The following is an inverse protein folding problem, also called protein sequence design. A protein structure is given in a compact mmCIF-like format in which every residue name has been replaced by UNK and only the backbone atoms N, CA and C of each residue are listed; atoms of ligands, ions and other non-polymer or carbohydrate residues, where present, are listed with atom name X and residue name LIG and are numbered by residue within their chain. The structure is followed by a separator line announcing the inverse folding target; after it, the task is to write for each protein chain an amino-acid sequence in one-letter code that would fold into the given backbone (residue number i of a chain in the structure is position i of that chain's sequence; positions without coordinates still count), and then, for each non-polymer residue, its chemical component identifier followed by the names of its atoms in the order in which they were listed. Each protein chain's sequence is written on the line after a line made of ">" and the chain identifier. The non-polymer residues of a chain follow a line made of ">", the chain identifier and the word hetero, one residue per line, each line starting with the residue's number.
data_IF_081039110011
#
_entry.id   IF_081039110011
#
_cell.length_a   1.000
_cell.length_b   1.000
_cell.length_c   1.000
_cell.angle_alpha   90.00
_cell.angle_beta   90.00
_cell.angle_gamma   90.00
#
_symmetry.space_group_name_H-M   'P 1'
#
loop_
_entity.id
_entity.type
_entity.pdbx_description
1 polymer ?
#
# COMPACT_ATOMS: atom_id res chain seq x y z
N UNK A 1 -5.21 13.71 31.64
CA UNK A 1 -5.17 14.04 30.14
C UNK A 1 -6.10 13.54 29.50
N UNK A 2 -7.10 13.87 28.24
CA UNK A 2 -7.88 12.88 27.89
C UNK A 2 -7.12 11.96 26.85
N UNK A 3 -7.78 10.62 26.49
CA UNK A 3 -6.90 10.16 26.04
C UNK A 3 -6.96 10.45 24.45
N UNK A 4 -5.65 10.14 23.70
CA UNK A 4 -4.93 11.12 22.45
C UNK A 4 -4.27 9.81 21.73
N UNK A 5 -4.89 9.47 20.90
CA UNK A 5 -4.48 8.76 19.84
C UNK A 5 -2.94 8.61 18.63
N UNK A 6 -2.53 10.72 19.36
CA UNK A 6 -1.39 10.80 18.53
C UNK A 6 -1.66 11.73 17.83
N UNK A 7 -1.02 11.70 16.47
CA UNK A 7 -0.78 12.77 15.24
C UNK A 7 -1.40 12.08 13.81
N UNK A 8 -2.62 12.60 13.39
CA UNK A 8 -2.87 12.29 12.13
C UNK A 8 -2.88 13.18 11.01
N UNK A 9 -1.68 13.16 10.11
CA UNK A 9 -1.15 14.02 8.65
C UNK A 9 -2.42 13.52 7.70
N UNK A 10 -3.25 14.17 7.52
CA UNK A 10 -4.08 14.65 6.45
C UNK A 10 -3.09 15.17 5.02
N UNK A 11 -3.38 14.24 4.20
CA UNK A 11 -2.94 14.83 3.00
C UNK A 11 -3.93 14.45 1.42
N UNK A 12 -3.21 15.16 -0.08
CA UNK A 12 -3.74 14.59 -1.12
C UNK A 12 -2.86 13.85 -1.73
N UNK A 13 -2.86 12.76 -2.77
CA UNK A 13 -1.70 12.33 -3.71
C UNK A 13 -0.94 13.75 -4.36
N UNK A 14 0.33 13.24 -3.78
CA UNK A 14 1.19 14.70 -4.79
C UNK A 14 2.28 13.85 -5.18
N UNK A 15 2.55 12.62 -5.41
CA UNK A 15 3.34 11.85 -5.90
C UNK A 15 3.35 10.32 -5.94
N UNK A 16 4.27 9.72 -6.03
CA UNK A 16 3.73 8.14 -5.95
C UNK A 16 4.10 7.71 -4.90
N UNK A 17 5.26 8.85 -3.75
CA UNK A 17 5.05 7.85 -2.83
C UNK A 17 3.91 8.49 -1.34
N UNK A 18 3.33 9.23 -2.08
CA UNK A 18 2.22 9.56 -0.88
C UNK A 18 1.15 8.69 -1.45
N UNK A 19 0.31 8.04 -0.01
CA UNK A 19 -1.71 8.25 -0.01
C UNK A 19 -2.19 9.53 -0.33
N UNK A 20 -3.36 9.93 -0.74
CA UNK A 20 -4.00 10.52 -0.86
C UNK A 20 -5.17 10.10 0.75
N UNK A 21 -5.54 11.18 1.59
CA UNK A 21 -6.78 10.57 2.41
C UNK A 21 -7.53 10.61 1.83
N UNK A 22 -8.84 9.74 1.99
CA UNK A 22 -10.10 9.86 1.35
C UNK A 22 -11.25 10.25 2.57
N UNK A 23 -12.16 10.39 2.01
CA UNK A 23 -12.99 9.99 3.09
C UNK A 23 -13.36 9.18 4.25
N UNK A 24 -13.69 7.65 3.47
CA UNK A 24 -12.99 6.16 4.47
C UNK A 24 -12.43 6.87 5.79
N UNK A 25 -10.69 6.70 4.85
CA UNK A 25 -9.86 7.35 6.17
C UNK A 25 -9.87 7.67 7.16
N UNK A 26 -10.85 9.10 6.65
CA UNK A 26 -11.57 9.55 8.17
C UNK A 26 -12.96 9.23 8.66
N UNK A 27 -13.82 8.77 8.03
CA UNK A 27 -14.77 7.50 8.74
C UNK A 27 -14.07 6.38 9.42
N UNK A 28 -12.77 5.67 9.45
CA UNK A 28 -12.10 4.82 9.98
C UNK A 28 -11.09 5.42 11.52
N UNK A 29 -10.31 6.32 10.95
CA UNK A 29 -9.77 7.06 12.17
C UNK A 29 -10.93 7.93 13.35
N UNK A 30 -11.81 8.10 12.77
CA UNK A 30 -12.34 9.45 13.96
C UNK A 30 -13.81 8.48 14.30
N UNK A 31 -14.12 7.24 13.87
CA UNK A 31 -15.35 6.53 14.61
C UNK A 31 -14.07 5.52 15.34
N UNK A 32 -13.07 5.45 15.67
CA UNK A 32 -11.85 4.86 16.51
C UNK A 32 -11.65 5.79 17.99
N UNK A 33 -11.69 7.04 17.51
CA UNK A 33 -11.26 7.48 18.26
C UNK A 33 -12.64 8.46 19.02
N UNK A 34 -14.00 8.61 18.35
CA UNK A 34 -15.25 8.93 19.01
C UNK A 34 -15.51 7.53 19.65
N UNK A 35 -14.81 6.49 20.07
CA UNK A 35 -15.28 5.10 20.56
C UNK A 35 -14.53 5.00 21.15
N UNK A 36 -13.54 5.45 21.72
CA UNK A 36 -12.44 5.16 22.47
C UNK A 36 -12.36 6.98 23.33
N UNK A 37 -13.58 7.52 23.23
CA UNK A 37 -13.58 9.01 23.75
C UNK A 37 -12.05 9.50 23.55
N UNK A 38 -10.94 9.48 22.43
CA UNK A 38 -9.87 10.01 21.90
C UNK A 38 -10.27 10.77 21.00
N UNK A 39 -8.75 11.70 21.09
CA UNK A 39 -8.27 12.65 19.89
C UNK A 39 -7.55 12.29 19.07
N UNK A 40 -7.34 12.98 18.02
CA UNK A 40 -6.22 13.18 17.15
C UNK A 40 -5.56 14.89 17.04
N UNK A 41 -4.02 14.93 17.07
CA UNK A 41 -3.53 16.18 16.73
C UNK A 41 -3.36 16.25 14.54
N UNK A 42 -4.28 17.31 14.21
CA UNK A 42 -4.17 16.86 12.97
C UNK A 42 -2.53 17.64 12.81
N UNK A 43 -2.19 17.21 11.91
CA UNK A 43 -0.67 17.51 11.44
C UNK A 43 -0.86 17.91 9.73
N UNK A 44 0.27 18.60 9.14
CA UNK A 44 0.03 19.05 8.14
C UNK A 44 -0.93 19.95 7.84
N UNK A 45 -1.51 20.29 8.50
CA UNK A 45 -2.78 21.55 8.28
C UNK A 45 -2.15 23.24 8.80
N UNK A 46 -2.59 24.16 7.22
CA UNK A 46 -1.69 25.64 7.74
C UNK A 46 -3.43 25.95 6.79
N UNK A 47 -3.14 27.41 7.01
CA UNK A 47 -4.39 28.15 6.84
C UNK A 47 -4.31 28.13 4.56
N UNK A 48 -3.03 27.61 4.72
CA UNK A 48 -2.88 27.17 2.78
C UNK A 48 -3.33 26.14 2.68
N UNK A 49 -3.35 25.42 3.40
CA UNK A 49 -3.91 23.45 3.12
C UNK A 49 -5.46 23.94 2.63
N UNK A 50 -6.54 25.54 3.41
CA UNK A 50 -7.62 25.81 3.20
C UNK A 50 -7.68 26.20 1.32
N UNK A 51 -6.56 26.15 0.92
CA UNK A 51 -7.04 27.11 -0.70
C UNK A 51 -5.65 26.28 -1.46
N UNK A 52 -5.42 25.18 -0.92
CA UNK A 52 -4.56 24.12 -1.86
C UNK A 52 -5.89 22.88 -2.51
N UNK A 53 -6.70 23.55 -3.16
CA UNK A 53 -7.85 22.49 -3.77
C UNK A 53 -8.81 22.33 -2.53
N UNK A 54 -9.61 20.94 -2.53
CA UNK A 54 -10.76 21.23 -2.14
C UNK A 54 -10.61 19.59 -1.01
N UNK A 55 -9.65 19.07 -1.16
CA UNK A 55 -9.77 17.60 -0.18
C UNK A 55 -9.68 17.78 1.23
N UNK A 56 -9.32 19.03 1.68
CA UNK A 56 -9.20 19.60 3.08
C UNK A 56 -10.99 19.94 3.42
N UNK A 57 -11.74 20.51 2.77
CA UNK A 57 -12.98 21.14 2.30
C UNK A 57 -13.43 20.06 2.61
N UNK A 58 -13.67 19.35 1.74
CA UNK A 58 -14.27 17.90 1.92
C UNK A 58 -14.57 17.38 3.02
N UNK A 59 -13.10 16.92 3.94
CA UNK A 59 -13.36 15.78 5.30
C UNK A 59 -13.34 17.25 6.09
N UNK A 60 -13.02 18.00 5.83
CA UNK A 60 -13.32 19.27 7.09
C UNK A 60 -14.88 18.91 8.32
N UNK A 61 -15.56 19.01 7.30
CA UNK A 61 -16.99 19.33 7.97
C UNK A 61 -17.35 17.50 9.02
N UNK A 62 -17.20 16.37 8.42
CA UNK A 62 -16.85 15.24 8.84
C UNK A 62 -16.15 15.04 10.05
N UNK A 63 -15.10 15.42 9.79
CA UNK A 63 -14.10 15.35 11.43
C UNK A 63 -14.80 16.24 12.43
N UNK A 64 -14.94 17.65 12.14
CA UNK A 64 -16.15 18.18 13.18
C UNK A 64 -16.95 17.75 13.13
N UNK A 65 -18.04 16.88 12.39
CA UNK A 65 -19.10 16.40 13.10
C UNK A 65 -18.53 15.01 14.38
N UNK A 66 -17.53 14.50 13.80
CA UNK A 66 -16.83 13.57 14.85
C UNK A 66 -16.87 14.33 16.39
N UNK A 67 -16.03 15.05 16.06
CA UNK A 67 -15.77 15.72 17.18
C UNK A 67 -16.91 16.26 18.25
N UNK A 68 -17.83 16.70 17.38
CA UNK A 68 -18.95 17.55 18.06
C UNK A 68 -19.88 16.15 18.62
N UNK A 69 -19.88 15.15 18.04
CA UNK A 69 -20.65 14.06 18.62
C UNK A 69 -19.85 13.54 20.07
N UNK A 70 -18.18 13.82 20.10
CA UNK A 70 -17.71 13.27 21.07
C UNK A 70 -18.09 14.05 22.43
N UNK A 71 -17.58 15.13 22.02
CA UNK A 71 -17.16 16.09 23.00
C UNK A 71 -18.56 16.54 23.88
N UNK A 72 -19.86 15.89 22.78
CA UNK A 72 -21.00 16.42 23.35
C UNK A 72 -21.78 15.18 24.26
N UNK A 73 -20.98 13.75 23.79
CA UNK A 73 -20.95 12.44 24.51
C UNK A 73 -22.52 11.94 23.78
N UNK A 74 -22.64 12.07 22.78
CA UNK A 74 -24.28 11.86 21.80
C UNK A 74 -24.92 10.63 21.08
N UNK A 75 -23.54 10.06 21.68
CA UNK A 75 -23.38 8.39 20.93
C UNK A 75 -24.04 7.19 22.10
N UNK A 76 -24.51 6.31 22.13
CA UNK A 76 -24.97 5.56 23.24
C UNK A 76 -23.49 5.06 23.24
N UNK A 77 -23.09 3.66 24.11
CA UNK A 77 -22.14 2.77 24.78
C UNK A 77 -22.12 1.60 23.55
N UNK A 78 -23.68 0.95 23.43
CA UNK A 78 -23.70 0.23 22.75
C UNK A 78 -23.19 0.21 21.09
N UNK A 79 -23.35 1.74 21.12
CA UNK A 79 -22.93 2.31 19.18
C UNK A 79 -21.04 2.46 19.04
N UNK A 80 -20.80 3.25 20.58
CA UNK A 80 -19.72 2.88 20.75
C UNK A 80 -18.75 1.43 20.95
N UNK A 81 -19.51 0.59 21.34
CA UNK A 81 -18.74 -0.60 21.03
C UNK A 81 -18.48 -1.35 19.94
N UNK A 82 -19.77 -1.44 19.29
CA UNK A 82 -19.68 -1.57 17.64
C UNK A 82 -17.89 -0.58 16.45
N UNK A 83 -18.22 0.71 17.22
CA UNK A 83 -17.51 1.34 16.23
C UNK A 83 -15.86 1.44 16.74
N UNK A 84 -15.54 0.38 18.21
CA UNK A 84 -14.05 0.22 18.47
C UNK A 84 -13.78 -1.01 18.00
N UNK A 85 -14.42 -1.72 17.51
CA UNK A 85 -13.78 -3.14 16.67
C UNK A 85 -13.25 -2.89 15.75
N UNK A 86 -11.96 -3.03 16.16
CA UNK A 86 -10.97 -3.32 14.79
C UNK A 86 -10.95 -3.44 13.49
N UNK A 87 -10.52 -3.26 12.30
CA UNK A 87 -10.85 -3.82 10.61
C UNK A 87 -12.64 -3.48 10.27
N UNK A 88 -13.05 -3.25 11.16
CA UNK A 88 -15.21 -2.71 10.75
C UNK A 88 -15.03 -1.31 10.82
N UNK A 89 -15.43 -0.98 9.48
CA UNK A 89 -15.72 0.45 8.98
C UNK A 89 -17.61 0.69 9.11
N UNK A 90 -16.95 2.01 9.47
CA UNK A 90 -18.62 2.71 9.15
C UNK A 90 -18.60 4.58 8.98
N UNK A 91 -19.60 4.54 7.58
CA UNK A 91 -19.45 5.96 7.32
C UNK A 91 -20.14 6.81 8.28
N UNK A 92 -19.93 8.00 8.47
CA UNK A 92 -20.94 9.00 8.80
C UNK A 92 -21.57 9.70 8.30
N UNK A 93 -23.21 9.31 8.11
CA UNK A 93 -23.87 10.01 7.09
C UNK A 93 -24.82 10.94 7.98
N UNK A 94 -24.59 12.42 7.30
CA UNK A 94 -25.23 13.80 7.89
C UNK A 94 -26.64 14.27 6.88
N UNK A 95 -27.68 14.41 7.65
CA UNK A 95 -28.43 14.49 7.29
C UNK A 95 -28.64 15.70 7.10
N UNK A 96 -29.84 16.36 6.12
CA UNK A 96 -29.96 17.80 5.57
C UNK A 96 -29.96 18.69 6.80
N UNK A 97 -31.13 18.14 7.34
CA UNK A 97 -31.50 18.59 9.10
C UNK A 97 -30.61 18.31 10.17
N UNK A 98 -29.22 17.82 9.86
CA UNK A 98 -28.02 18.01 10.83
C UNK A 98 -28.55 16.58 11.76
N UNK A 99 -29.08 16.25 11.33
CA UNK A 99 -28.83 14.24 11.88
C UNK A 99 -28.45 13.54 11.24
N UNK A 100 -28.01 12.49 11.97
CA UNK A 100 -26.63 12.01 11.84
C UNK A 100 -27.01 10.40 11.91
N UNK A 101 -26.43 9.26 11.47
CA UNK A 101 -26.37 8.04 11.98
C UNK A 101 -25.09 7.20 11.10
N UNK A 102 -24.72 5.58 11.42
CA UNK A 102 -23.55 5.28 11.34
C UNK A 102 -23.88 4.32 10.51
N UNK A 103 -23.45 4.11 9.04
CA UNK A 103 -23.51 3.09 8.28
C UNK A 103 -22.60 2.22 8.15
N UNK A 104 -22.62 0.71 8.61
CA UNK A 104 -21.26 -0.16 8.39
C UNK A 104 -20.93 -0.47 6.62
N UNK A 105 -19.91 -0.06 6.23
CA UNK A 105 -19.34 -0.58 5.14
C UNK A 105 -17.97 -1.44 5.38
N UNK A 106 -17.21 -2.42 3.99
CA UNK A 106 -16.00 -2.91 3.96
C UNK A 106 -15.62 -2.27 2.97
N UNK A 107 -14.44 -1.74 2.85
CA UNK A 107 -13.70 -1.92 1.32
C UNK A 107 -12.27 -2.20 1.21
N UNK A 108 -12.41 -2.92 -0.09
CA UNK A 108 -11.16 -3.44 -0.72
C UNK A 108 -10.31 -2.71 -1.46
N UNK A 109 -9.05 -2.18 -1.58
CA UNK A 109 -8.18 -1.63 -2.30
C UNK A 109 -7.39 -2.89 -3.45
N UNK A 110 -7.53 -2.80 -4.51
CA UNK A 110 -7.12 -3.76 -5.36
C UNK A 110 -6.03 -2.72 -6.65
N UNK A 111 -5.00 -3.14 -6.90
CA UNK A 111 -3.97 -2.70 -8.05
C UNK A 111 -3.87 -3.34 -9.42
N UNK A 112 -4.02 -2.03 -10.22
CA UNK A 112 -3.44 -2.67 -11.51
C UNK A 112 -2.09 -2.15 -11.63
N UNK A 113 -1.57 -3.20 -12.45
CA UNK A 113 -0.23 -2.63 -12.89
C UNK A 113 -0.08 -3.00 -14.39
N UNK A 114 -0.76 -3.63 -15.08
CA UNK A 114 -1.36 -3.35 -16.64
C UNK A 114 -2.44 -4.23 -17.08
N UNK A 115 -2.90 -3.86 -18.26
CA UNK A 115 -3.90 -4.88 -18.64
C UNK A 115 -3.91 -6.06 -18.98
N UNK A 116 -2.38 -6.52 -19.15
CA UNK A 116 -2.05 -7.29 -20.19
C UNK A 116 -1.33 -8.86 -19.27
N UNK A 117 -1.14 -8.05 -17.90
CA UNK A 117 -0.23 -9.00 -17.15
C UNK A 117 -0.95 -10.13 -15.67
N UNK A 118 -2.47 -10.15 -15.72
CA UNK A 118 -3.37 -10.55 -14.96
C UNK A 118 -3.90 -9.59 -14.02
N UNK A 119 -3.17 -8.67 -13.80
CA UNK A 119 -3.46 -7.83 -12.52
C UNK A 119 -5.46 -7.41 -12.42
N UNK A 120 -5.57 -6.90 -13.65
CA UNK A 120 -7.13 -6.92 -14.42
C UNK A 120 -8.01 -7.65 -13.89
N UNK A 121 -7.73 -8.68 -13.18
CA UNK A 121 -8.83 -9.74 -12.45
C UNK A 121 -8.39 -9.85 -11.40
N UNK A 122 -9.69 -9.73 -10.10
CA UNK A 122 -9.59 -10.25 -8.77
C UNK A 122 -10.74 -10.58 -7.80
N UNK A 123 -10.96 -11.23 -7.10
CA UNK A 123 -11.71 -11.43 -6.07
C UNK A 123 -12.15 -10.17 -5.03
N UNK A 124 -13.91 -10.02 -4.80
CA UNK A 124 -13.67 -9.46 -3.51
C UNK A 124 -15.03 -10.30 -2.93
N UNK A 125 -14.80 -10.09 -1.70
CA UNK A 125 -16.14 -11.12 -1.13
C UNK A 125 -16.57 -9.96 -0.06
N UNK A 126 -18.14 -10.06 -0.46
CA UNK A 126 -19.08 -8.51 0.02
C UNK A 126 -19.91 -9.52 1.06
N UNK A 127 -19.37 -8.90 2.10
CA UNK A 127 -20.02 -9.34 3.79
C UNK A 127 -21.34 -9.13 3.94
N UNK A 128 -22.13 -8.55 3.05
CA UNK A 128 -23.57 -8.01 2.90
C UNK A 128 -24.09 -8.37 1.91
N UNK A 129 -25.44 -7.66 1.68
CA UNK A 129 -26.46 -8.34 0.77
C UNK A 129 -26.34 -7.82 -0.80
N UNK A 130 -26.93 -8.33 -1.52
CA UNK A 130 -26.56 -8.01 -3.10
C UNK A 130 -26.42 -6.01 -3.25
N UNK A 131 -26.24 -5.62 -3.88
CA UNK A 131 -25.94 -4.14 -4.24
C UNK A 131 -25.52 -3.67 -5.06
N UNK A 132 -25.81 -2.23 -5.92
CA UNK A 132 -25.21 -2.05 -6.83
C UNK A 132 -23.42 -1.70 -6.64
N UNK A 133 -22.65 -1.93 -7.88
CA UNK A 133 -21.16 -1.36 -7.58
C UNK A 133 -21.12 -0.16 -7.11
N UNK A 134 -20.23 0.19 -6.12
CA UNK A 134 -19.88 1.32 -5.01
C UNK A 134 -18.49 1.18 -5.54
N UNK A 135 -17.57 2.40 -6.22
CA UNK A 135 -15.87 2.02 -5.55
C UNK A 135 -15.56 3.47 -5.93
N UNK A 136 -13.61 3.39 -6.29
CA UNK A 136 -12.92 4.42 -6.28
C UNK A 136 -12.17 3.62 -7.44
N UNK A 137 -12.01 4.87 -8.33
CA UNK A 137 -10.43 4.40 -9.39
C UNK A 137 -9.93 5.53 -9.13
N UNK A 138 -8.41 5.62 -8.83
CA UNK A 138 -7.08 6.42 -9.12
C UNK A 138 -6.84 6.16 -9.97
N UNK A 139 -6.36 6.88 -11.11
CA UNK A 139 -5.13 6.60 -11.94
C UNK A 139 -3.70 6.82 -11.52
N UNK A 140 -2.83 6.02 -11.84
CA UNK A 140 -1.35 5.86 -11.04
C UNK A 140 -0.30 6.45 -13.02
N UNK A 141 0.63 6.94 -12.38
CA UNK A 141 1.50 6.63 -13.60
C UNK A 141 2.21 5.56 -13.89
N UNK A 142 2.07 5.99 -15.35
CA UNK A 142 2.48 4.90 -16.32
C UNK A 142 3.64 4.66 -15.84
N UNK A 143 4.81 3.72 -16.53
CA UNK A 143 6.48 3.75 -16.52
C UNK A 143 7.20 3.65 -18.29
N UNK A 144 8.03 4.15 -18.09
CA UNK A 144 9.09 4.43 -19.60
C UNK A 144 9.51 2.73 -19.93
N UNK A 145 9.56 2.54 -21.38
CA UNK A 145 9.83 1.30 -21.61
C UNK A 145 11.42 1.00 -21.02
N UNK A 146 11.25 -0.04 -20.90
CA UNK A 146 12.62 -0.84 -20.23
C UNK A 146 13.84 -0.99 -20.98
N UNK A 147 13.32 -0.56 -22.36
CA UNK A 147 14.72 -0.50 -22.96
C UNK A 147 15.29 1.07 -23.16
N UNK A 148 14.64 2.17 -22.64
CA UNK A 148 14.73 3.44 -21.92
C UNK A 148 15.83 3.97 -21.32
N UNK A 149 15.39 2.61 -20.18
CA UNK A 149 15.99 2.74 -18.45
C UNK A 149 17.41 2.82 -18.74
N UNK A 150 17.85 3.65 -17.20
CA UNK A 150 19.59 3.62 -16.74
C UNK A 150 19.45 2.05 -15.83
N UNK A 151 20.69 1.76 -16.24
CA UNK A 151 20.69 0.53 -15.30
C UNK A 151 21.28 0.82 -14.02
N UNK A 152 20.98 0.33 -13.01
CA UNK A 152 20.98 0.39 -11.75
C UNK A 152 22.41 -0.65 -11.11
N UNK A 153 21.98 -1.59 -11.76
CA UNK A 153 22.71 -3.02 -11.58
C UNK A 153 22.45 -4.11 -12.43
N UNK A 154 23.18 -4.72 -12.61
CA UNK A 154 23.23 -6.23 -13.72
C UNK A 154 22.89 -7.38 -12.98
N UNK A 155 23.22 -7.42 -11.72
CA UNK A 155 22.93 -8.58 -10.65
C UNK A 155 23.77 -9.07 -10.98
N UNK A 156 25.35 -9.36 -11.24
CA UNK A 156 26.26 -10.10 -11.84
C UNK A 156 27.02 -10.11 -10.56
N UNK A 157 27.54 -9.24 -9.94
CA UNK A 157 28.77 -8.69 -9.37
C UNK A 157 27.91 -7.64 -7.61
N UNK A 158 28.70 -7.39 -6.82
CA UNK A 158 28.48 -6.54 -5.94
C UNK A 158 27.86 -6.58 -4.71
N UNK A 159 26.85 -7.70 -4.80
CA UNK A 159 25.88 -7.88 -3.61
C UNK A 159 26.74 -8.94 -2.63
N UNK A 160 26.94 -8.32 -1.53
CA UNK A 160 27.36 -9.31 -0.04
C UNK A 160 26.32 -9.26 0.54
N UNK A 161 26.50 -10.41 2.01
CA UNK A 161 26.07 -10.48 3.22
C UNK A 161 26.38 -8.95 4.06
N UNK A 162 25.32 -8.62 4.07
CA UNK A 162 25.36 -7.36 4.91
C UNK A 162 25.37 -7.67 6.42
N UNK A 163 25.03 -9.18 7.06
CA UNK A 163 25.42 -9.03 8.58
C UNK A 163 24.35 -8.74 9.11
N UNK A 164 24.06 -9.08 10.83
CA UNK A 164 23.23 -9.38 11.68
C UNK A 164 22.23 -7.98 11.34
N UNK A 165 21.12 -7.26 11.35
CA UNK A 165 20.59 -5.93 12.06
C UNK A 165 20.36 -6.59 13.22
N UNK A 166 20.90 -5.01 13.88
CA UNK A 166 20.57 -4.44 15.01
C UNK A 166 19.87 -3.61 15.62
N UNK A 167 18.79 -3.83 16.31
CA UNK A 167 17.78 -2.83 17.19
C UNK A 167 18.05 -2.72 18.50
N UNK A 168 17.97 -1.27 18.60
CA UNK A 168 18.14 -0.99 19.86
C UNK A 168 16.45 -0.02 19.87
N UNK A 169 15.94 -0.59 21.71
CA UNK A 169 14.52 -0.88 21.80
C UNK A 169 14.35 0.45 22.58
N UNK A 170 13.21 0.82 22.66
CA UNK A 170 13.13 2.46 23.48
C UNK A 170 13.44 2.00 25.24
N UNK A 171 13.02 0.45 25.05
CA UNK A 171 13.37 -0.25 26.74
C UNK A 171 14.97 -0.19 26.90
N UNK A 172 15.68 0.20 25.59
CA UNK A 172 17.29 0.18 25.89
C UNK A 172 18.03 -1.02 25.42
N UNK A 173 16.71 -2.24 25.16
CA UNK A 173 17.61 -3.47 25.14
C UNK A 173 17.98 -3.44 23.70
N UNK A 174 18.84 -4.40 23.35
CA UNK A 174 19.58 -4.50 21.85
C UNK A 174 18.75 -6.02 21.10
N UNK A 175 18.47 -6.07 20.18
CA UNK A 175 18.33 -7.45 19.49
C UNK A 175 19.13 -7.79 18.33
N UNK A 176 19.33 -8.60 18.37
CA UNK A 176 20.04 -8.84 17.00
C UNK A 176 19.36 -10.21 16.02
N UNK A 177 19.65 -9.71 14.64
CA UNK A 177 18.52 -10.31 13.72
C UNK A 177 19.58 -10.71 12.14
N UNK A 178 20.02 -12.16 12.34
CA UNK A 178 21.18 -12.64 11.32
C UNK A 178 20.78 -12.36 10.08
N UNK A 179 21.38 -11.82 8.72
CA UNK A 179 20.72 -11.69 7.58
C UNK A 179 20.24 -12.99 7.02
N UNK A 180 20.82 -14.63 7.15
CA UNK A 180 19.99 -15.39 7.68
C UNK A 180 19.28 -16.06 8.24
N UNK A 181 18.08 -16.27 8.66
CA UNK A 181 16.98 -17.35 9.34
C UNK A 181 17.99 -18.56 9.53
N UNK A 182 17.97 -18.95 11.09
CA UNK A 182 18.31 -20.69 11.42
C UNK A 182 18.14 -21.50 10.28
N UNK A 183 18.92 -22.42 9.89
CA UNK A 183 18.54 -23.25 8.59
C UNK A 183 18.27 -22.94 7.51
N UNK A 184 18.34 -21.42 7.36
CA UNK A 184 18.75 -20.77 6.35
C UNK A 184 19.98 -21.05 5.30
N UNK A 185 20.12 -21.34 3.96
CA UNK A 185 21.41 -20.64 3.27
C UNK A 185 20.98 -19.86 2.40
N UNK A 186 22.14 -19.01 1.86
CA UNK A 186 22.02 -18.44 0.85
C UNK A 186 22.79 -18.50 -0.22
N UNK A 187 23.13 -18.55 -1.49
CA UNK A 187 24.06 -19.16 -2.76
C UNK A 187 23.58 -17.54 -3.86
N UNK A 188 24.60 -17.20 -4.10
CA UNK A 188 24.70 -16.03 -5.79
C UNK A 188 26.05 -16.80 -6.49
N UNK A 189 25.62 -17.15 -7.59
CA UNK A 189 26.17 -17.69 -8.60
C UNK A 189 25.96 -17.72 -10.09
N UNK A 190 26.33 -17.65 -10.87
CA UNK A 190 26.17 -17.32 -12.62
C UNK A 190 24.75 -16.36 -12.69
N UNK A 191 24.68 -15.23 -11.72
CA UNK A 191 23.29 -14.39 -11.58
C UNK A 191 22.17 -15.32 -11.16
N UNK A 192 22.25 -16.15 -10.53
CA UNK A 192 21.16 -16.91 -9.68
C UNK A 192 20.94 -16.84 -8.26
N UNK A 193 20.40 -16.18 -7.72
CA UNK A 193 20.49 -15.96 -6.05
C UNK A 193 19.28 -17.33 -5.51
N UNK A 194 19.81 -18.50 -4.81
CA UNK A 194 19.36 -19.29 -4.28
C UNK A 194 19.36 -19.22 -2.68
N UNK A 195 18.02 -19.71 -2.26
CA UNK A 195 18.20 -19.99 -0.76
C UNK A 195 17.55 -21.30 -0.61
N UNK A 196 18.11 -21.81 0.39
CA UNK A 196 17.64 -23.25 0.56
C UNK A 196 17.22 -23.03 2.51
N UNK A 197 15.91 -23.76 2.30
CA UNK A 197 16.09 -23.99 3.71
C UNK A 197 15.83 -25.80 4.29
N UNK A 198 16.35 -25.45 5.24
CA UNK A 198 16.48 -27.32 5.92
C UNK A 198 15.58 -27.65 6.37
N UNK A 199 14.56 -27.03 7.08
CA UNK A 199 13.44 -27.45 7.58
C UNK A 199 13.95 -27.54 8.87
N UNK A 200 14.54 -26.73 9.64
CA UNK A 200 14.30 -26.43 10.84
C UNK A 200 13.33 -25.84 11.37
N UNK A 201 12.38 -26.00 12.00
CA UNK A 201 11.09 -25.49 12.46
C UNK A 201 11.58 -24.63 13.64
N UNK A 202 12.37 -23.79 13.71
CA UNK A 202 13.11 -22.72 14.49
C UNK A 202 12.01 -21.39 14.92
N UNK A 203 11.15 -20.96 15.70
CA UNK A 203 10.87 -19.91 15.54
C UNK A 203 11.75 -18.33 16.33
N UNK A 204 11.65 -17.34 15.43
CA UNK A 204 12.46 -16.46 15.35
C UNK A 204 11.70 -15.54 15.32
N UNK A 205 12.15 -14.63 16.45
CA UNK A 205 12.17 -13.21 17.04
C UNK A 205 12.02 -12.74 15.58
N UNK A 206 11.40 -11.60 14.77
CA UNK A 206 11.54 -10.53 13.84
C UNK A 206 11.45 -9.27 14.35
N UNK A 207 10.54 -9.27 15.45
CA UNK A 207 10.34 -7.98 16.67
C UNK A 207 10.42 -8.41 17.85
N UNK A 208 10.92 -7.44 18.93
CA UNK A 208 11.27 -7.86 20.11
C UNK A 208 9.71 -8.18 21.12
N UNK A 209 10.07 -9.52 21.55
CA UNK A 209 9.12 -9.37 22.63
C UNK A 209 8.52 -8.72 23.94
N UNK A 210 9.46 -7.69 24.15
CA UNK A 210 9.62 -6.75 24.90
C UNK A 210 8.12 -5.27 24.28
N UNK A 211 8.46 -4.85 22.85
CA UNK A 211 7.39 -3.84 22.03
C UNK A 211 6.28 -4.28 22.42
N UNK A 212 5.48 -3.86 23.08
CA UNK A 212 4.09 -3.81 23.60
C UNK A 212 2.98 -2.69 22.70
N UNK A 213 2.28 -2.85 21.65
CA UNK A 213 2.06 -1.79 20.87
C UNK A 213 1.38 -0.59 21.64
N UNK A 214 2.48 0.36 21.54
CA UNK A 214 2.38 1.42 22.24
C UNK A 214 2.04 3.05 20.93
N UNK A 215 0.96 3.40 21.82
CA UNK A 215 0.73 4.99 21.06
C UNK A 215 1.56 5.73 21.25
N UNK A 216 2.15 5.82 22.33
CA UNK A 216 3.69 6.16 22.81
C UNK A 216 4.96 6.62 22.25
N UNK A 217 4.68 5.09 21.77
CA UNK A 217 6.22 4.92 21.31
C UNK A 217 6.05 4.08 19.27
N UNK A 218 5.12 5.23 18.75
CA UNK A 218 6.06 5.38 17.20
C UNK A 218 5.03 4.28 16.75
N UNK A 219 4.10 3.49 16.86
CA UNK A 219 3.11 2.23 16.11
C UNK A 219 4.39 1.01 16.04
N UNK A 220 5.40 0.97 17.42
CA UNK A 220 5.62 -0.11 17.54
C UNK A 220 5.23 -0.89 17.19
N UNK A 221 5.60 -2.35 16.38
CA UNK A 221 5.18 -3.48 15.99
C UNK A 221 4.50 -4.21 16.63
N UNK A 222 3.35 -4.51 15.98
CA UNK A 222 2.89 -5.60 16.90
C UNK A 222 3.76 -6.83 16.81
N UNK A 223 4.19 -7.07 17.94
CA UNK A 223 4.65 -8.42 18.04
C UNK A 223 4.34 -10.15 17.50
N UNK A 224 5.21 -10.98 16.50
CA UNK A 224 4.73 -12.09 15.86
C UNK A 224 5.84 -12.69 15.91
N UNK A 225 5.27 -14.45 16.72
CA UNK A 225 6.28 -15.06 16.59
C UNK A 225 5.63 -16.01 15.00
N UNK A 226 7.12 -16.44 14.47
CA UNK A 226 7.10 -16.98 13.24
C UNK A 226 8.40 -17.78 12.80
N UNK A 227 7.85 -18.75 12.44
CA UNK A 227 9.07 -19.80 11.32
C UNK A 227 9.99 -19.23 10.49
N UNK A 228 10.82 -19.15 10.71
CA UNK A 228 12.39 -18.51 10.15
C UNK A 228 12.64 -18.70 8.37
N UNK A 229 12.57 -18.31 7.46
CA UNK A 229 12.86 -18.25 6.21
C UNK A 229 13.00 -17.43 5.24
N UNK A 230 13.87 -16.30 6.50
CA UNK A 230 14.34 -15.40 5.20
C UNK A 230 15.80 -15.66 5.18
N UNK A 231 16.51 -14.77 3.95
CA UNK A 231 17.81 -14.39 3.87
C UNK A 231 18.04 -12.89 3.01
N UNK A 232 19.14 -12.11 3.29
CA UNK A 232 18.91 -11.25 2.64
C UNK A 232 20.58 -11.07 2.20
N UNK A 233 20.41 -10.07 1.25
CA UNK A 233 21.79 -9.71 0.41
C UNK A 233 21.30 -7.80 0.14
N UNK A 234 23.19 -7.15 -0.10
CA UNK A 234 22.35 -5.85 -0.05
C UNK A 234 23.72 -5.29 -1.30
N UNK A 235 23.35 -4.62 -1.86
CA UNK A 235 24.45 -3.46 -2.76
C UNK A 235 24.56 -2.67 -2.33
N UNK A 236 25.66 -1.55 -2.20
CA UNK A 236 26.18 -0.35 -2.06
C UNK A 236 26.49 0.28 -3.30
N UNK A 237 26.01 1.64 -3.49
CA UNK A 237 26.28 2.47 -4.53
C UNK A 237 27.63 2.96 -4.46
N UNK A 238 28.73 2.83 -5.23
CA UNK A 238 30.07 3.08 -4.76
C UNK A 238 29.90 4.74 -4.75
N UNK A 239 28.88 5.51 -5.04
CA UNK A 239 28.70 6.86 -4.11
C UNK A 239 26.97 7.05 -5.25
N UNK A 240 26.20 7.86 -4.17
CA UNK A 240 24.65 7.97 -3.64
C UNK A 240 24.72 8.65 -5.74
N UNK A 241 23.46 7.92 -5.70
CA UNK A 241 22.74 7.95 -7.23
C UNK A 241 21.58 8.95 -6.89
N UNK A 242 21.54 9.71 -8.09
CA UNK A 242 20.27 10.84 -8.94
C UNK A 242 19.50 10.11 -9.45
N UNK A 243 18.14 9.75 -9.08
CA UNK A 243 17.72 9.09 -9.35
C UNK A 243 16.24 9.94 -9.72
N UNK A 244 16.40 11.33 -9.48
CA UNK A 244 15.20 12.06 -9.71
C UNK A 244 13.88 12.09 -10.93
N UNK A 245 14.61 11.86 -11.49
CA UNK A 245 14.27 11.98 -13.14
C UNK A 245 14.07 10.40 -13.39
N UNK A 246 14.09 9.59 -12.65
CA UNK A 246 14.16 7.92 -12.88
C UNK A 246 13.46 7.11 -11.19
N UNK A 247 12.51 7.54 -11.04
CA UNK A 247 12.17 6.98 -9.51
C UNK A 247 11.28 5.75 -9.85
N UNK A 248 10.87 5.37 -10.92
CA UNK A 248 10.64 4.00 -11.16
C UNK A 248 11.46 2.89 -11.39
N UNK A 249 11.27 1.68 -11.60
CA UNK A 249 12.28 0.54 -11.97
C UNK A 249 11.57 -0.53 -12.49
N UNK A 250 12.59 -0.65 -13.75
CA UNK A 250 11.89 -2.50 -14.00
C UNK A 250 12.98 -3.52 -14.11
N UNK A 251 12.40 -4.60 -13.54
CA UNK A 251 13.15 -6.01 -13.30
C UNK A 251 12.33 -7.07 -14.40
N UNK A 252 13.06 -7.80 -15.09
CA UNK A 252 12.66 -9.52 -15.22
C UNK A 252 13.34 -10.58 -14.02
N UNK A 253 12.32 -11.03 -13.68
CA UNK A 253 12.48 -11.81 -13.11
C UNK A 253 12.10 -13.64 -13.24
N UNK A 254 12.88 -14.61 -13.37
CA UNK A 254 13.06 -15.80 -13.17
C UNK A 254 12.66 -16.75 -12.22
N UNK A 255 11.11 -16.83 -12.52
CA UNK A 255 10.54 -17.66 -11.35
C UNK A 255 11.27 -18.91 -11.42
N UNK A 256 10.47 -19.62 -9.88
CA UNK A 256 10.37 -21.26 -10.02
C UNK A 256 9.31 -21.79 -9.38
N UNK A 257 8.35 -21.28 -9.26
CA UNK A 257 6.83 -21.27 -8.89
C UNK A 257 6.77 -21.80 -7.67
N UNK A 258 7.99 -21.36 -6.30
CA UNK A 258 7.66 -22.33 -5.40
C UNK A 258 6.86 -21.84 -3.68
N UNK A 259 6.41 -20.18 -4.46
CA UNK A 259 5.69 -19.24 -3.56
C UNK A 259 6.76 -18.35 -2.64
N UNK A 260 8.35 -18.37 -2.99
CA UNK A 260 8.66 -17.47 -2.01
C UNK A 260 8.12 -15.91 -2.26
N UNK A 261 8.78 -15.25 -1.32
CA UNK A 261 8.96 -13.81 -1.45
C UNK A 261 10.10 -13.36 -2.28
N UNK A 262 10.29 -12.41 -3.51
CA UNK A 262 11.42 -11.50 -3.48
C UNK A 262 11.32 -10.44 -3.16
N UNK A 263 11.87 -9.52 -1.83
CA UNK A 263 11.40 -8.26 -1.20
C UNK A 263 12.84 -7.32 -2.26
N UNK A 264 12.69 -6.59 -2.80
CA UNK A 264 13.80 -5.74 -3.29
C UNK A 264 13.53 -3.96 -2.52
N UNK A 265 14.06 -3.64 -2.02
CA UNK A 265 14.21 -2.44 -1.27
C UNK A 265 15.41 -1.67 -2.11
N UNK A 266 14.82 -0.33 -2.17
CA UNK A 266 15.85 1.01 -2.36
C UNK A 266 15.76 1.74 -0.82
N UNK A 267 17.15 1.97 -0.81
CA UNK A 267 18.03 2.55 0.25
C UNK A 267 18.41 3.84 0.22
N UNK A 268 17.98 5.09 0.25
CA UNK A 268 18.06 6.52 0.23
C UNK A 268 17.91 7.34 1.13
N UNK A 269 18.89 8.12 1.46
CA UNK A 269 19.11 9.19 2.78
C UNK A 269 18.43 10.48 2.75
N UNK A 270 17.36 10.63 3.45
CA UNK A 270 16.55 11.53 3.56
C UNK A 270 17.11 12.08 5.25
N UNK A 271 16.04 12.33 5.47
CA UNK A 271 15.90 13.15 7.55
C UNK A 271 16.63 11.65 8.18
N UNK A 272 16.39 10.57 7.80
CA UNK A 272 17.48 9.09 8.07
C UNK A 272 17.69 7.96 7.13
N UNK A 273 17.69 7.03 7.34
CA UNK A 273 17.79 5.64 6.38
C UNK A 273 16.17 5.50 6.07
N UNK A 274 15.75 5.73 4.70
CA UNK A 274 15.08 5.15 4.13
C UNK A 274 14.95 4.17 3.63
N UNK A 275 13.35 3.15 3.68
CA UNK A 275 13.68 2.12 2.66
C UNK A 275 12.48 2.22 2.49
N UNK A 276 11.93 2.10 0.84
CA UNK A 276 11.11 1.94 -0.22
C UNK A 276 10.83 -0.34 -0.39
N UNK A 277 10.31 -0.27 -0.29
CA UNK A 277 10.11 -1.75 -0.50
C UNK A 277 9.11 -2.37 -1.61
N UNK A 278 9.52 -3.37 -2.30
CA UNK A 278 8.82 -4.03 -3.60
C UNK A 278 8.72 -5.58 -3.28
N UNK A 279 7.61 -5.95 -3.49
CA UNK A 279 7.22 -7.55 -2.87
C UNK A 279 6.84 -8.38 -4.11
N UNK A 280 7.48 -9.29 -4.59
CA UNK A 280 7.49 -10.29 -5.58
C UNK A 280 6.90 -11.28 -5.12
N UNK A 281 5.87 -12.07 -5.01
CA UNK A 281 5.87 -13.17 -4.86
C UNK A 281 5.81 -13.79 -6.11
N UNK A 282 6.74 -14.98 -5.67
CA UNK A 282 7.17 -15.96 -6.40
C UNK A 282 6.66 -17.04 -6.97
N UNK A 283 5.04 -16.85 -7.57
CA UNK A 283 4.12 -18.05 -7.51
C UNK A 283 3.51 -18.24 -9.50
N UNK A 284 4.77 -18.13 -10.14
CA UNK A 284 4.62 -18.19 -11.35
C UNK A 284 7.06 -18.79 -11.78
N UNK A 285 6.64 -19.90 -13.11
CA UNK A 285 7.81 -20.23 -13.72
C UNK A 285 8.30 -19.32 -14.72
N UNK A 286 9.78 -19.42 -15.56
CA UNK A 286 9.99 -18.71 -16.38
C UNK A 286 10.40 -17.02 -16.08
N UNK A 287 10.74 -16.04 -16.92
CA UNK A 287 10.70 -15.04 -17.10
C UNK A 287 9.50 -14.22 -16.98
N UNK A 288 9.35 -13.24 -16.22
CA UNK A 288 8.31 -11.98 -16.12
C UNK A 288 8.47 -10.72 -15.70
N UNK A 289 8.41 -9.44 -16.21
CA UNK A 289 8.93 -8.46 -16.46
C UNK A 289 7.75 -7.79 -15.14
N UNK A 290 8.34 -6.57 -14.48
CA UNK A 290 7.77 -5.91 -13.29
C UNK A 290 7.88 -4.81 -13.35
N UNK A 291 7.21 -4.10 -13.33
CA UNK A 291 7.45 -2.61 -12.61
C UNK A 291 7.23 -1.89 -11.27
N UNK A 292 8.58 -1.50 -10.54
CA UNK A 292 8.42 -1.30 -9.30
C UNK A 292 7.89 0.36 -8.72
N UNK A 293 7.30 0.63 -8.74
CA UNK A 293 6.71 1.96 -8.44
C UNK A 293 6.13 2.67 -7.43
N UNK A 294 4.82 2.04 -6.78
CA UNK A 294 4.59 2.65 -5.44
C UNK A 294 5.12 1.36 -4.17
N UNK A 295 5.32 1.50 -3.41
CA UNK A 295 5.50 1.02 -2.43
C UNK A 295 4.62 -0.01 -1.96
N UNK A 296 5.12 -1.25 -0.56
CA UNK A 296 4.21 -2.20 -0.25
C UNK A 296 4.15 -2.36 1.14
N UNK A 297 4.15 -1.34 1.71
CA UNK A 297 4.13 -0.88 3.21
C UNK A 297 3.23 -1.78 3.91
N UNK A 298 2.16 -2.14 3.61
CA UNK A 298 1.22 -3.13 3.81
C UNK A 298 2.10 -4.46 4.44
N UNK A 299 2.44 -4.61 3.62
CA UNK A 299 3.18 -5.73 3.29
C UNK A 299 4.52 -6.41 4.55
N UNK A 300 4.61 -5.42 5.08
CA UNK A 300 5.80 -5.24 6.14
C UNK A 300 5.53 -6.03 7.27
N UNK A 301 4.33 -5.89 7.85
CA UNK A 301 3.83 -6.79 9.22
C UNK A 301 3.59 -7.44 8.79
N UNK A 302 2.59 -8.17 7.38
CA UNK A 302 2.26 -9.16 7.21
C UNK A 302 3.24 -10.47 6.75
N UNK A 303 4.71 -10.20 6.30
CA UNK A 303 5.91 -11.05 6.51
C UNK A 303 6.65 -11.48 7.51
N UNK A 304 6.50 -10.07 8.65
CA UNK A 304 7.58 -9.88 9.62
C UNK A 304 8.74 -9.87 9.30
N UNK A 305 9.76 -9.21 8.61
CA UNK A 305 11.14 -8.54 8.19
C UNK A 305 11.91 -7.94 9.33
N UNK A 306 12.70 -8.55 9.29
CA UNK A 306 13.90 -7.65 10.31
C UNK A 306 14.49 -6.72 10.22
N UNK A 307 14.20 -6.32 8.54
CA UNK A 307 15.45 -5.06 8.23
C UNK A 307 14.91 -3.92 8.93
N UNK A 308 13.51 -3.97 9.58
CA UNK A 308 13.45 -2.81 10.18
C UNK A 308 12.54 -2.57 11.52
N UNK A 309 11.96 -1.84 12.02
CA UNK A 309 11.55 -1.80 13.39
C UNK A 309 10.40 -1.91 13.72
N UNK A 310 9.93 -0.75 13.41
CA UNK A 310 7.73 -0.38 13.25
C UNK A 310 8.11 0.03 11.67
N UNK A 311 6.50 0.09 11.46
CA UNK A 311 5.97 0.23 10.12
C UNK A 311 5.90 1.92 10.12
N UNK A 312 6.15 2.33 11.01
CA UNK A 312 6.16 4.35 11.61
C UNK A 312 7.28 4.65 10.56
N UNK A 313 8.19 3.63 10.70
CA UNK A 313 9.33 4.27 9.95
C UNK A 313 9.48 3.63 8.57
N UNK A 314 8.35 3.01 7.98
CA UNK A 314 8.47 2.57 6.21
C UNK A 314 7.82 4.00 5.86
N UNK A 315 6.49 4.57 6.38
CA UNK A 315 5.57 5.38 5.90
C UNK A 315 5.79 6.70 6.41
N UNK A 316 6.94 7.49 7.89
CA UNK A 316 6.68 8.57 7.84
C UNK A 316 7.59 9.23 6.86
N UNK A 317 8.49 8.54 5.97
CA UNK A 317 9.42 9.37 4.88
C UNK A 317 9.65 8.97 4.22
N UNK A 318 9.47 9.93 2.70
CA UNK A 318 9.30 9.74 1.52
C UNK A 318 11.03 9.21 1.23
N UNK A 319 11.37 8.77 0.30
CA UNK A 319 12.52 8.40 -0.70
C UNK A 319 13.15 9.64 -1.07
N UNK A 320 14.25 9.71 -0.73
CA UNK A 320 15.43 10.92 -1.41
C UNK A 320 15.76 10.47 -2.45
N UNK A 321 15.45 10.38 -3.59
CA UNK A 321 15.43 9.79 -5.20
C UNK A 321 16.99 10.39 -5.22
N UNK A 322 17.11 11.80 -4.84
CA UNK A 322 18.30 12.62 -5.43
C UNK A 322 19.98 11.91 -4.37
N UNK A 323 19.46 11.00 -3.76
CA UNK A 323 20.48 10.63 -2.67
C UNK A 323 20.27 9.07 -2.39
N UNK A 324 20.02 7.94 -3.54
CA UNK A 324 19.94 7.11 -3.67
C UNK A 324 21.58 6.02 -3.40
N UNK A 325 21.63 5.21 -2.23
CA UNK A 325 22.68 4.42 -1.46
C UNK A 325 22.98 3.14 -2.07
N UNK A 326 21.68 2.40 -2.52
CA UNK A 326 22.06 1.18 -2.92
C UNK A 326 20.57 0.54 -3.26
N UNK A 327 20.74 -0.89 -2.92
CA UNK A 327 19.76 -2.03 -2.38
C UNK A 327 20.12 -2.55 -1.48
N UNK A 328 18.80 -3.21 -0.81
CA UNK A 328 18.68 -4.20 0.26
C UNK A 328 17.63 -5.58 -0.57
N UNK A 329 18.28 -6.61 -0.45
CA UNK A 329 16.81 -7.64 -1.35
C UNK A 329 16.92 -8.31 0.17
N UNK A 330 15.73 -9.15 -0.09
CA UNK A 330 15.63 -9.78 0.93
C UNK A 330 14.93 -11.48 -0.01
N UNK A 331 15.05 -12.95 0.08
CA UNK A 331 14.37 -13.83 -0.19
C UNK A 331 13.57 -14.12 1.52
N UNK A 332 11.81 -14.13 1.44
CA UNK A 332 11.32 -15.05 2.66
C UNK A 332 10.14 -16.28 1.98
N UNK A 333 9.36 -16.49 3.24
CA UNK A 333 8.82 -17.75 2.51
C UNK A 333 9.25 -18.94 1.92
N UNK A 334 10.79 -19.32 1.94
CA UNK A 334 11.33 -20.01 1.49
C UNK A 334 10.63 -21.68 2.40
N UNK A 335 10.12 -22.21 1.13
CA UNK A 335 9.17 -23.52 1.68
C UNK A 335 10.10 -24.58 2.45
N UNK A 336 9.78 -25.01 3.81
CA UNK A 336 10.57 -25.80 4.28
C UNK A 336 11.16 -27.34 3.56
N UNK A 337 12.19 -27.21 3.70
CA UNK A 337 12.47 -28.47 3.26
C UNK A 337 13.08 -28.20 1.66
N UNK A 338 13.24 -26.76 1.26
CA UNK A 338 13.36 -26.72 -0.34
C UNK A 338 14.28 -25.89 -0.34
N UNK A 339 14.57 -25.45 -1.45
CA UNK A 339 15.52 -24.97 -2.20
C UNK A 339 14.88 -24.31 -3.26
N UNK A 340 14.92 -22.69 -3.52
CA UNK A 340 14.17 -21.93 -3.93
C UNK A 340 15.23 -21.12 -4.88
N UNK A 341 14.74 -20.72 -5.84
CA UNK A 341 15.97 -19.72 -6.96
C UNK A 341 15.06 -18.95 -7.64
N UNK A 342 15.96 -17.52 -7.89
CA UNK A 342 15.53 -16.45 -8.85
C UNK A 342 16.27 -16.01 -9.74
N UNK A 343 16.34 -16.02 -10.90
CA UNK A 343 17.78 -15.48 -11.90
C UNK A 343 16.49 -14.00 -12.27
N UNK A 344 17.76 -13.08 -11.72
CA UNK A 344 17.29 -11.44 -12.19
C UNK A 344 18.30 -11.08 -13.46
N UNK A 345 17.44 -10.39 -14.64
CA UNK A 345 18.41 -9.29 -15.33
C UNK A 345 18.70 -7.85 -15.02
N UNK A 346 19.31 -7.22 -15.42
CA UNK A 346 20.04 -6.17 -15.07
C UNK A 346 18.55 -5.69 -14.69
N UNK A 347 18.45 -4.42 -13.51
CA UNK A 347 17.56 -3.80 -12.88
C UNK A 347 18.03 -2.33 -13.84
N UNK A 348 16.61 -1.17 -14.07
CA UNK A 348 16.76 0.01 -14.83
C UNK A 348 16.15 0.80 -13.92
N UNK A 349 16.38 2.11 -13.97
CA UNK A 349 15.23 3.19 -13.58
C UNK A 349 14.83 3.77 -14.89
N UNK A 350 13.96 3.76 -14.48
CA UNK A 350 13.00 4.02 -15.51
C UNK A 350 12.13 5.52 -15.09
N UNK A 351 11.61 6.06 -15.95
CA UNK A 351 10.83 7.52 -16.11
C UNK A 351 9.55 7.93 -15.39
N UNK A 352 8.41 8.24 -15.05
CA UNK A 352 7.32 8.12 -14.93
C UNK A 352 6.55 8.82 -15.92
N UNK A 353 5.99 8.57 -16.66
CA UNK A 353 5.04 8.85 -18.02
C UNK A 353 3.53 9.55 -17.19
N UNK A 354 3.13 10.59 -17.70
CA UNK A 354 1.83 11.64 -17.62
C UNK A 354 0.84 10.59 -18.65
N UNK A 355 0.80 9.39 -18.88
CA UNK A 355 -0.02 8.89 -19.81
C UNK A 355 -1.16 9.00 -19.00
N UNK A 356 -2.38 9.17 -19.97
CA UNK A 356 -4.02 9.12 -19.11
C UNK A 356 -4.20 7.66 -19.08
N UNK A 357 -5.23 7.32 -17.76
CA UNK A 357 -6.26 6.47 -17.94
C UNK A 357 -7.68 6.97 -18.85
N UNK A 358 -7.78 5.95 -20.17
CA UNK A 358 -8.96 6.43 -21.01
C UNK A 358 -10.17 5.75 -20.83
N UNK A 359 -10.98 5.71 -20.44
CA UNK A 359 -11.93 5.16 -20.20
C UNK A 359 -12.02 3.59 -19.40
N UNK A 360 -11.74 3.90 -18.15
CA UNK A 360 -11.78 3.02 -17.33
C UNK A 360 -12.92 1.55 -17.28
N UNK A 361 -13.13 0.50 -16.94
CA UNK A 361 -14.39 0.03 -17.15
C UNK A 361 -13.99 -1.56 -16.12
N UNK A 362 -15.45 -1.59 -15.39
CA UNK A 362 -15.42 -2.97 -14.42
C UNK A 362 -16.15 -3.92 -15.11
N UNK A 363 -16.29 -4.79 -14.76
CA UNK A 363 -17.13 -6.43 -14.78
C UNK A 363 -17.24 -6.96 -13.86
N UNK A 364 -18.50 -7.06 -13.65
CA UNK A 364 -18.91 -8.19 -12.48
C UNK A 364 -19.88 -9.10 -12.95
N UNK A 365 -20.01 -10.71 -12.91
CA UNK A 365 -20.72 -11.59 -13.63
C UNK A 365 -21.59 -11.39 -15.14
N UNK A 366 -20.73 -10.77 -15.95
CA UNK A 366 -20.65 -10.77 -17.28
C UNK A 366 -21.20 -8.76 -17.46
N UNK A 367 -21.58 -8.49 -16.44
CA UNK A 367 -21.95 -7.10 -16.54
C UNK A 367 -21.03 -6.29 -16.68
N UNK A 368 -20.90 -5.12 -17.43
CA UNK A 368 -19.95 -4.36 -17.74
C UNK A 368 -20.09 -2.53 -17.45
N UNK A 369 -19.41 -2.16 -16.86
CA UNK A 369 -19.93 -0.92 -17.12
C UNK A 369 -18.33 0.14 -17.08
N UNK A 370 -18.60 1.29 -18.25
CA UNK A 370 -17.78 2.23 -18.64
C UNK A 370 -17.89 3.26 -18.27
N UNK A 371 -16.57 3.99 -17.65
CA UNK A 371 -16.50 5.37 -17.32
C UNK A 371 -16.03 6.49 -18.21
N UNK A 372 -16.82 7.10 -19.13
CA UNK A 372 -16.63 7.73 -20.23
C UNK A 372 -15.47 8.63 -19.76
N UNK A 373 -14.01 8.74 -19.09
CA UNK A 373 -13.23 10.06 -18.77
C UNK A 373 -12.06 9.87 -19.38
N UNK A 374 -11.18 10.39 -19.42
CA UNK A 374 -10.00 10.27 -19.19
C UNK A 374 -8.78 11.36 -18.33
N UNK A 375 -8.14 10.77 -17.25
CA UNK A 375 -7.52 11.03 -15.99
C UNK A 375 -6.76 11.09 -16.05
N UNK A 376 -5.92 12.27 -15.45
CA UNK A 376 -4.66 12.17 -15.40
C UNK A 376 -4.12 11.59 -14.23
N UNK A 377 -2.89 10.88 -14.19
CA UNK A 377 -2.35 10.56 -13.02
C UNK A 377 -2.97 11.39 -11.57
N UNK A 378 -3.12 10.51 -10.17
CA UNK A 378 -3.44 10.83 -8.94
C UNK A 378 -5.09 11.48 -9.45
N UNK A 379 -5.45 11.64 -9.96
CA UNK A 379 -6.98 12.13 -10.42
C UNK A 379 -7.71 10.34 -10.26
N UNK A 380 -8.82 10.70 -9.63
CA UNK A 380 -10.23 9.87 -9.17
C UNK A 380 -10.99 10.25 -9.46
N UNK A 381 -12.09 9.03 -9.26
CA UNK A 381 -13.15 8.83 -9.90
C UNK A 381 -13.81 8.26 -8.84
N UNK A 382 -14.91 8.39 -8.50
CA UNK A 382 -16.15 7.56 -7.28
C UNK A 382 -17.17 7.37 -7.86
N UNK A 383 -17.66 6.12 -7.26
CA UNK A 383 -19.37 5.56 -7.97
C UNK A 383 -19.60 5.37 -6.26
N UNK A 384 -20.88 6.35 -5.78
CA UNK A 384 -21.24 5.89 -4.02
C UNK A 384 -22.24 5.15 -4.22
N UNK A 385 -22.81 4.73 -3.09
CA UNK A 385 -23.92 3.87 -2.78
C UNK A 385 -25.14 4.30 -3.43
N UNK A 386 -25.58 5.55 -3.45
CA UNK A 386 -26.49 6.02 -4.49
C UNK A 386 -26.72 6.38 -6.12
N UNK A 387 -25.72 5.50 -6.63
CA UNK A 387 -25.05 5.42 -7.90
C UNK A 387 -24.45 6.72 -8.40
N UNK A 388 -24.46 7.71 -7.79
CA UNK A 388 -23.63 8.87 -8.17
C UNK A 388 -22.30 8.64 -8.82
N UNK A 389 -21.70 9.05 -9.54
CA UNK A 389 -20.07 8.99 -10.03
C UNK A 389 -19.52 10.34 -10.11
N UNK A 390 -19.15 10.46 -9.42
CA UNK A 390 -17.91 12.11 -9.81
C UNK A 390 -16.46 11.63 -10.08
N UNK A 391 -15.90 12.34 -10.95
CA UNK A 391 -14.26 12.67 -11.07
C UNK A 391 -13.52 14.22 -10.52
N UNK A 392 -12.34 13.91 -10.15
CA UNK A 392 -11.75 14.63 -9.08
C UNK A 392 -10.76 14.61 -9.72
N UNK A 393 -9.89 16.06 -9.34
CA UNK A 393 -8.58 15.70 -9.40
C UNK A 393 -7.58 15.97 -8.45
N UNK A 394 -6.57 15.74 -8.48
CA UNK A 394 -5.24 15.50 -7.83
C UNK A 394 -5.25 15.76 -6.05
N UNK A 395 -5.88 17.30 -6.30
CA UNK A 395 -6.07 17.54 -5.00
C UNK A 395 -7.71 17.86 -4.88
N UNK A 396 -8.74 16.35 -4.74
CA UNK A 396 -10.12 16.52 -4.24
C UNK A 396 -11.03 17.62 -5.32
N UNK A 397 -10.76 18.52 -6.13
CA UNK A 397 -11.42 19.11 -6.64
C UNK A 397 -12.47 18.80 -7.49
N UNK A 398 -13.86 18.82 -7.81
CA UNK A 398 -14.45 17.75 -8.55
C UNK A 398 -13.95 18.53 -9.89
N UNK A 399 -13.78 18.00 -10.43
CA UNK A 399 -13.58 18.44 -12.19
C UNK A 399 -15.30 17.88 -12.92
N UNK A 400 -16.14 17.00 -12.46
CA UNK A 400 -17.38 16.64 -13.56
C UNK A 400 -18.17 15.37 -12.68
N UNK A 401 -19.70 15.66 -12.72
CA UNK A 401 -19.92 14.31 -12.49
C UNK A 401 -20.21 13.62 -13.80
N UNK A 402 -20.24 12.30 -14.07
CA UNK A 402 -19.43 11.53 -14.88
C UNK A 402 -21.49 10.75 -14.87
N UNK A 403 -21.86 10.24 -16.06
CA UNK A 403 -22.73 9.46 -16.44
C UNK A 403 -21.75 8.10 -16.80
N UNK A 404 -22.28 7.32 -16.26
CA UNK A 404 -21.27 5.71 -17.00
C UNK A 404 -21.75 5.25 -17.71
N UNK A 405 -21.69 4.42 -18.83
CA UNK A 405 -22.28 3.77 -20.12
C UNK A 405 -22.42 2.34 -19.38
N UNK A 406 -23.65 2.28 -19.74
CA UNK A 406 -23.81 0.44 -19.11
C UNK A 406 -24.60 0.94 -17.70
N UNK A 407 -25.24 -0.68 -17.03
CA UNK A 407 -25.39 -0.29 -15.90
C UNK A 407 -24.71 -0.44 -14.82
N UNK A 408 -24.64 0.13 -13.83
CA UNK A 408 -23.70 -0.80 -12.75
C UNK A 408 -23.68 -1.70 -12.57
N UNK A 409 -23.16 -3.03 -12.42
CA UNK A 409 -23.32 -3.82 -12.53
C UNK A 409 -23.15 -4.68 -10.86
N UNK A 410 -24.12 -5.71 -10.62
CA UNK A 410 -24.73 -5.87 -8.76
C UNK A 410 -23.39 -6.34 -8.25
N UNK A 411 -23.06 -6.19 -7.21
CA UNK A 411 -21.72 -6.91 -6.06
C UNK A 411 -23.09 -7.71 -5.37
N UNK A 412 -23.13 -8.79 -5.35
CA UNK A 412 -23.91 -10.03 -4.44
C UNK A 412 -23.27 -10.44 -3.86
N UNK A 413 -23.53 -10.65 -2.48
CA UNK A 413 -23.09 -11.31 -1.16
C UNK A 413 -22.65 -12.61 -1.49
N UNK A 414 -21.18 -12.34 -0.69
CA UNK A 414 -19.95 -13.20 -1.05
C UNK A 414 -19.04 -13.03 -1.59
N UNK A 415 -18.40 -14.09 -2.54
CA UNK A 415 -17.50 -13.74 -3.51
C UNK A 415 -17.49 -13.71 -4.90
N UNK A 416 -17.14 -12.44 -5.48
CA UNK A 416 -17.73 -11.98 -6.72
C UNK A 416 -16.25 -11.77 -7.48
N UNK A 417 -16.20 -12.29 -8.74
CA UNK A 417 -14.76 -12.15 -10.00
C UNK A 417 -14.97 -10.65 -10.43
N UNK A 418 -14.37 -10.03 -9.82
CA UNK A 418 -14.10 -8.25 -11.02
C UNK A 418 -12.85 -8.29 -11.85
N UNK A 419 -13.44 -7.93 -13.33
CA UNK A 419 -12.64 -7.65 -14.17
C UNK A 419 -12.09 -6.08 -14.52
N UNK A 420 -11.43 -5.66 -14.32
CA UNK A 420 -10.62 -4.12 -14.60
C UNK A 420 -10.05 -4.23 -16.63
N UNK A 421 -10.74 -3.36 -17.30
CA UNK A 421 -9.96 -3.02 -17.98
C UNK A 421 -9.91 -1.12 -18.40
N UNK A 422 -9.52 -0.92 -19.60
CA UNK A 422 -9.57 0.55 -20.30
C UNK A 422 -8.68 0.75 -21.21
N UNK A 423 -9.27 1.79 -22.03
CA UNK A 423 -8.82 1.51 -23.19
C UNK A 423 -7.10 2.11 -23.78
N UNK A 424 -6.70 0.38 -24.15
CA UNK A 424 -4.71 0.35 -24.68
C UNK A 424 -4.27 2.14 -24.87
N UNK A 425 -2.82 2.02 -24.16
CA UNK A 425 -2.15 2.88 -24.71
C UNK A 425 -0.81 2.43 -24.87
N UNK A 426 0.34 3.50 -24.88
CA UNK A 426 1.45 2.95 -25.12
C UNK A 426 2.33 2.29 -24.00
N UNK A 427 2.26 3.06 -23.03
CA UNK A 427 2.85 1.69 -21.95
C UNK A 427 1.77 1.42 -20.94
N UNK A 428 1.54 0.98 -20.13
CA UNK A 428 1.03 0.18 -19.07
C UNK A 428 -0.06 0.83 -18.65
N UNK A 429 -0.97 0.50 -18.69
CA UNK A 429 -2.15 1.35 -17.95
C UNK A 429 -2.43 0.83 -16.73
N UNK A 430 -2.45 1.89 -15.65
CA UNK A 430 -2.34 1.51 -14.01
C UNK A 430 -3.00 2.38 -13.33
N UNK A 431 -3.79 2.09 -12.21
CA UNK A 431 -4.68 2.20 -11.17
C UNK A 431 -4.99 1.64 -10.17
N UNK A 432 -5.17 2.29 -9.44
CA UNK A 432 -5.92 1.56 -7.90
C UNK A 432 -7.63 1.28 -7.69
N UNK A 433 -8.10 0.38 -7.75
CA UNK A 433 -9.42 0.16 -7.63
C UNK A 433 -9.58 -0.10 -6.32
N UNK A 434 -10.30 0.74 -5.76
CA UNK A 434 -10.96 0.43 -4.32
C UNK A 434 -13.06 -0.25 -4.22
N UNK A 435 -13.01 -1.22 -4.12
CA UNK A 435 -14.55 -1.39 -4.16
C UNK A 435 -15.54 -1.22 -2.55
N UNK A 436 -16.26 -0.69 -2.87
CA UNK A 436 -17.02 -0.63 -0.99
C UNK A 436 -18.20 -1.55 -1.49
N UNK A 437 -18.52 -2.12 -0.01
CA UNK A 437 -19.52 -2.45 0.10
C UNK A 437 -20.53 -2.55 1.77
N UNK A 438 -22.01 -2.09 1.59
CA UNK A 438 -22.69 -1.38 2.24
C UNK A 438 -23.31 -2.51 3.07
N UNK A 439 -23.99 -1.88 3.93
CA UNK A 439 -24.31 -2.81 4.68
C UNK A 439 -26.25 -2.45 4.72
#
# INVERSE_FOLDING_TARGET
>A
MPLHLGWAGLGRKTNIDTDATYWDDIDYLWSKALATDSNYTLQRISPGSMTDGDWLKTMAPTIRKYEELRQKNLVDEATKQKLAVLGDEYHLQIGKDGGWSFRQFTSSRHQITGLDDGSGAWSFANPFGAQPLSLRITALNSVGAYESGIEITDFGSGFFDPGPTIKLLNSGKTYVYPSSAPGISSKVENGVWTGSNAGVQKEVQSSSPDDKYSLYDHCERIFSWRQASWTSLQLDFKQPKDLSETPAFGIWVNGDNQGQLLNIILMSRSYGDMKKQYVIPVNFSGWKYFELVESDPELFDKHSWPFSREQYSIHRSQPNYKNCLGLQMWMNEIPAGKTVSVQLKPMKALPLLQQKLVNPSITIAGQTVVFPVEMEPNEYLEVLADGSCKWFDAKGTLKKTVVPQGTLPTVAGGNNQISFNSSKQAANSRAYVTIFAWK
#
